data_IF_054317774073
#
_entry.id   IF_054317774073
#
_cell.length_a   1.000
_cell.length_b   1.000
_cell.length_c   1.000
_cell.angle_alpha   90.00
_cell.angle_beta   90.00
_cell.angle_gamma   90.00
#
_symmetry.space_group_name_H-M   'P 1'
#
loop_
_entity.id
_entity.type
_entity.pdbx_description
1 polymer ?
#
# COMPACT_ATOMS: atom_id res chain seq x y z
N UNK A 1 24.87 19.04 -11.84
CA UNK A 1 26.01 19.94 -12.08
C UNK A 1 26.72 20.50 -11.15
N UNK A 2 26.61 20.07 -9.46
CA UNK A 2 27.52 20.08 -8.84
C UNK A 2 28.72 19.18 -8.75
N UNK A 3 28.46 17.93 -9.37
CA UNK A 3 29.08 16.97 -9.73
C UNK A 3 29.82 16.43 -10.78
N UNK A 4 29.21 17.14 -11.87
CA UNK A 4 29.70 16.75 -13.35
C UNK A 4 28.99 15.46 -13.45
N UNK A 5 28.73 15.62 -15.10
CA UNK A 5 28.17 14.28 -15.46
C UNK A 5 28.01 13.41 -15.48
N UNK A 6 29.34 12.52 -15.62
CA UNK A 6 30.27 11.44 -15.45
C UNK A 6 30.09 10.79 -13.96
N UNK A 7 30.02 11.40 -12.69
CA UNK A 7 30.35 10.98 -11.37
C UNK A 7 28.55 10.24 -11.53
N UNK A 8 27.41 11.27 -11.88
CA UNK A 8 26.01 11.06 -11.92
C UNK A 8 25.82 9.68 -12.42
N UNK A 9 26.14 9.55 -13.68
CA UNK A 9 26.05 8.52 -14.66
C UNK A 9 26.69 7.49 -14.29
N UNK A 10 27.62 7.32 -13.36
CA UNK A 10 28.47 6.03 -12.86
C UNK A 10 27.31 5.74 -11.50
N UNK A 11 26.25 6.37 -10.92
CA UNK A 11 25.61 5.76 -10.27
C UNK A 11 24.24 5.31 -10.30
N UNK A 12 23.81 5.17 -11.86
CA UNK A 12 22.90 4.46 -12.82
C UNK A 12 23.80 4.03 -13.94
N UNK A 13 23.72 3.11 -13.96
CA UNK A 13 24.59 2.12 -15.34
C UNK A 13 23.63 1.76 -15.98
N UNK A 14 22.31 2.18 -16.28
CA UNK A 14 21.41 1.69 -16.98
C UNK A 14 21.43 3.39 -18.06
N UNK A 15 21.86 4.05 -17.39
CA UNK A 15 21.74 5.42 -18.43
C UNK A 15 22.69 5.42 -19.56
N UNK A 16 22.22 6.13 -20.92
CA UNK A 16 23.69 6.30 -21.66
C UNK A 16 23.03 7.84 -21.70
N UNK A 17 22.69 8.46 -21.48
CA UNK A 17 22.08 9.96 -21.79
C UNK A 17 22.78 10.85 -20.35
N UNK A 18 23.87 11.59 -20.31
CA UNK A 18 24.43 12.89 -19.96
C UNK A 18 23.12 13.36 -19.06
N UNK A 19 22.84 13.80 -17.64
CA UNK A 19 22.24 14.38 -16.38
C UNK A 19 21.69 15.76 -17.68
N UNK A 20 22.59 16.19 -17.94
CA UNK A 20 22.76 17.77 -18.41
C UNK A 20 21.56 17.74 -20.13
N UNK A 21 21.48 16.44 -20.39
CA UNK A 21 20.74 16.33 -21.70
C UNK A 21 19.13 15.89 -21.12
N UNK A 22 18.82 15.16 -19.81
CA UNK A 22 17.79 15.11 -19.46
C UNK A 22 16.47 16.06 -19.08
N UNK A 23 15.64 15.51 -19.36
CA UNK A 23 14.47 16.76 -19.22
C UNK A 23 14.33 16.49 -17.08
N UNK A 24 13.59 17.51 -16.61
CA UNK A 24 13.53 17.37 -15.13
C UNK A 24 12.76 15.92 -14.79
N UNK A 25 11.65 15.18 -15.99
CA UNK A 25 10.84 14.37 -15.06
C UNK A 25 11.49 12.81 -15.50
N UNK A 26 12.97 13.03 -16.34
CA UNK A 26 13.70 12.06 -16.35
C UNK A 26 14.33 11.80 -15.39
N UNK A 27 15.24 12.71 -14.85
CA UNK A 27 15.86 12.79 -13.75
C UNK A 27 15.00 12.29 -12.63
N UNK A 28 13.82 12.84 -12.55
CA UNK A 28 13.06 12.34 -11.10
C UNK A 28 13.09 11.03 -11.35
N UNK A 29 12.07 10.48 -12.20
CA UNK A 29 12.44 9.33 -12.65
C UNK A 29 13.75 8.08 -12.74
N UNK A 30 14.89 8.56 -12.58
CA UNK A 30 15.67 8.17 -12.50
C UNK A 30 16.44 8.00 -11.53
N UNK A 31 16.32 9.17 -11.14
CA UNK A 31 17.10 9.44 -9.86
C UNK A 31 16.47 9.61 -8.42
N UNK A 32 15.66 10.16 -8.09
CA UNK A 32 14.99 10.81 -7.42
C UNK A 32 13.86 9.80 -6.41
N UNK A 33 13.55 9.40 -7.73
CA UNK A 33 12.70 7.49 -7.29
C UNK A 33 13.18 7.02 -6.67
N UNK A 34 14.35 6.34 -7.92
CA UNK A 34 15.25 5.16 -6.74
C UNK A 34 16.03 5.43 -5.63
N UNK A 35 16.57 6.60 -5.01
CA UNK A 35 16.15 7.43 -3.40
C UNK A 35 15.66 7.12 -3.05
N UNK A 36 14.41 7.12 -3.78
CA UNK A 36 13.01 7.12 -2.74
C UNK A 36 12.36 5.78 -2.16
N UNK A 37 12.55 5.02 -3.24
CA UNK A 37 12.58 3.13 -3.02
C UNK A 37 13.64 2.64 -1.85
N UNK A 38 14.81 3.11 -1.98
CA UNK A 38 16.00 2.81 -1.15
C UNK A 38 15.57 3.44 0.43
N UNK A 39 15.04 4.72 0.56
CA UNK A 39 14.36 5.44 1.72
C UNK A 39 13.25 4.58 2.08
N UNK A 40 12.12 3.89 1.70
CA UNK A 40 11.00 3.12 2.02
C UNK A 40 11.19 1.92 2.34
N UNK A 41 12.56 1.56 1.57
CA UNK A 41 12.84 -0.18 1.98
C UNK A 41 13.40 0.10 3.58
N UNK A 42 14.24 0.86 3.65
CA UNK A 42 15.14 0.88 5.02
C UNK A 42 14.00 1.87 6.41
N UNK A 43 13.22 2.51 5.60
CA UNK A 43 12.20 3.22 6.76
C UNK A 43 10.93 1.94 7.20
N UNK A 44 10.78 0.71 6.34
CA UNK A 44 10.32 -0.21 6.98
C UNK A 44 10.75 -1.31 7.15
N UNK A 45 12.34 -1.42 7.43
CA UNK A 45 13.23 -2.00 8.24
C UNK A 45 13.14 -1.71 9.93
N UNK A 46 13.59 -0.08 9.54
CA UNK A 46 13.28 0.56 11.14
C UNK A 46 12.23 0.59 11.97
N UNK A 47 10.84 0.35 11.02
CA UNK A 47 9.61 0.36 11.54
C UNK A 47 9.72 -1.42 12.19
N UNK A 48 9.42 -2.17 11.51
CA UNK A 48 10.10 -3.41 12.05
C UNK A 48 10.62 -3.55 13.48
N UNK A 49 11.86 -3.08 13.30
CA UNK A 49 12.58 -3.26 14.47
C UNK A 49 12.38 -2.25 15.57
N UNK A 50 11.37 -0.94 15.88
CA UNK A 50 10.66 -0.38 16.83
C UNK A 50 9.85 -1.39 17.07
N UNK A 51 9.10 -1.65 16.47
CA UNK A 51 7.61 -2.60 16.46
C UNK A 51 8.01 -3.48 16.80
N UNK A 52 9.39 -4.60 17.32
CA UNK A 52 10.13 -5.81 18.00
C UNK A 52 9.14 -6.19 19.26
N UNK A 53 9.14 -5.40 20.04
CA UNK A 53 7.97 -5.74 21.11
C UNK A 53 6.84 -6.11 20.50
N UNK A 54 5.87 -5.51 20.60
CA UNK A 54 4.95 -5.76 19.64
C UNK A 54 4.80 -6.84 19.01
N UNK A 55 5.36 -7.55 18.49
CA UNK A 55 5.45 -8.65 17.57
C UNK A 55 5.70 -9.69 18.63
N UNK A 56 6.67 -9.37 19.56
CA UNK A 56 7.26 -10.45 20.47
C UNK A 56 5.66 -10.84 21.25
N UNK A 57 5.11 -9.44 21.71
CA UNK A 57 3.79 -9.93 22.54
C UNK A 57 2.72 -10.40 22.07
N UNK A 58 2.71 -10.05 21.08
CA UNK A 58 1.61 -10.67 19.57
C UNK A 58 2.14 -12.19 19.72
N UNK A 59 2.85 -13.02 19.15
CA UNK A 59 3.04 -14.26 19.31
C UNK A 59 3.19 -14.81 20.80
N UNK A 60 3.45 -13.84 21.60
CA UNK A 60 3.40 -14.83 23.46
C UNK A 60 2.11 -14.58 23.71
N UNK A 61 1.45 -13.55 23.40
CA UNK A 61 -0.26 -13.87 22.84
C UNK A 61 -1.19 -15.17 23.10
N UNK A 62 -0.56 -15.16 21.42
CA UNK A 62 -0.98 -16.37 20.88
C UNK A 62 -0.99 -18.01 20.95
N UNK A 63 0.57 -17.90 21.58
CA UNK A 63 1.12 -19.24 22.35
C UNK A 63 0.26 -19.36 23.42
N UNK A 64 0.10 -18.46 24.71
CA UNK A 64 -0.83 -18.45 25.60
C UNK A 64 -2.40 -19.36 25.42
N UNK A 65 -2.98 -18.26 24.42
CA UNK A 65 -3.97 -18.80 23.98
C UNK A 65 -4.00 -20.12 23.46
N UNK A 66 -3.67 -20.94 22.64
CA UNK A 66 -3.57 -22.26 22.25
C UNK A 66 -3.07 -23.01 23.13
N UNK A 67 -2.00 -22.52 24.19
CA UNK A 67 -1.66 -23.63 25.15
C UNK A 67 -2.86 -24.13 26.40
N UNK A 68 -4.11 -23.39 25.99
CA UNK A 68 -5.30 -23.98 26.70
C UNK A 68 -5.22 -23.37 28.09
N UNK A 69 -4.61 -21.65 28.70
CA UNK A 69 -4.91 -21.72 29.46
C UNK A 69 -6.65 -21.11 29.49
N UNK A 70 -7.65 -21.13 29.82
CA UNK A 70 -8.75 -21.06 30.37
C UNK A 70 -8.61 -19.51 30.13
N UNK A 71 -8.69 -18.48 29.41
CA UNK A 71 -8.89 -17.03 29.77
C UNK A 71 -10.30 -16.57 30.71
N UNK A 72 -10.40 -16.16 31.50
CA UNK A 72 -11.67 -15.88 32.42
C UNK A 72 -13.10 -15.99 32.26
N UNK A 73 -13.95 -17.32 32.68
CA UNK A 73 -15.13 -17.25 32.30
C UNK A 73 -16.20 -16.09 32.67
N UNK A 74 -16.32 -15.19 32.71
CA UNK A 74 -16.14 -13.86 32.43
C UNK A 74 -16.37 -12.74 31.56
N UNK A 75 -16.31 -13.19 30.57
CA UNK A 75 -16.23 -11.76 29.36
C UNK A 75 -17.16 -11.16 28.94
N UNK A 76 -17.31 -9.86 29.26
CA UNK A 76 -18.45 -9.36 29.12
C UNK A 76 -18.59 -9.45 27.19
N UNK A 77 -20.47 -9.65 26.63
CA UNK A 77 -20.53 -9.80 25.42
C UNK A 77 -19.47 -8.72 24.68
N UNK A 78 -19.22 -7.60 24.89
CA UNK A 78 -18.60 -6.80 24.45
C UNK A 78 -16.91 -7.19 23.68
N UNK A 79 -16.36 -8.05 24.40
CA UNK A 79 -15.26 -8.06 24.66
C UNK A 79 -14.62 -10.17 24.44
N UNK A 80 -15.94 -10.24 23.71
CA UNK A 80 -15.89 -11.68 22.81
C UNK A 80 -15.50 -11.85 22.04
N UNK A 81 -14.57 -12.42 21.77
CA UNK A 81 -13.64 -12.60 20.22
C UNK A 81 -13.86 -13.76 19.65
N UNK A 82 -13.36 -14.46 18.29
CA UNK A 82 -13.37 -15.82 18.22
C UNK A 82 -12.56 -16.37 18.38
N UNK A 83 -12.97 -17.72 18.42
CA UNK A 83 -11.80 -18.56 19.89
C UNK A 83 -10.57 -18.80 18.86
N UNK A 84 -9.04 -18.41 19.25
CA UNK A 84 -7.65 -18.70 18.75
C UNK A 84 -7.96 -19.64 17.66
N UNK A 85 -8.64 -21.05 17.68
CA UNK A 85 -8.56 -22.39 17.55
C UNK A 85 -9.25 -22.03 16.06
N UNK A 86 -10.21 -21.14 16.19
CA UNK A 86 -10.81 -20.69 14.62
C UNK A 86 -10.01 -19.96 13.68
N UNK A 87 -9.80 -18.91 14.57
CA UNK A 87 -8.43 -18.29 13.58
C UNK A 87 -7.42 -18.84 13.17
N UNK A 88 -6.73 -19.48 14.32
CA UNK A 88 -5.41 -20.51 13.41
C UNK A 88 -5.58 -21.36 12.30
N UNK A 89 -6.92 -22.33 12.39
CA UNK A 89 -7.77 -23.12 11.40
C UNK A 89 -8.30 -22.63 10.32
N UNK A 90 -8.65 -21.30 10.54
CA UNK A 90 -8.66 -20.28 9.14
C UNK A 90 -7.28 -19.97 8.58
N UNK A 91 -6.28 -19.19 9.55
CA UNK A 91 -5.65 -19.35 8.85
C UNK A 91 -4.30 -20.10 8.06
N UNK A 92 -4.51 -21.32 8.36
CA UNK A 92 -4.04 -22.32 7.91
C UNK A 92 -4.55 -22.92 6.57
N UNK A 93 -5.51 -22.72 7.34
CA UNK A 93 -6.56 -22.96 5.58
C UNK A 93 -6.66 -21.94 4.56
N UNK A 94 -6.09 -21.35 4.96
CA UNK A 94 -5.69 -20.11 3.76
C UNK A 94 -4.73 -19.91 2.94
N UNK A 95 -3.41 -20.27 4.10
CA UNK A 95 -1.91 -20.39 3.36
C UNK A 95 -1.89 -21.07 2.85
N UNK A 96 -2.74 -22.66 2.72
CA UNK A 96 -3.00 -23.79 2.05
C UNK A 96 -3.62 -23.07 0.44
N UNK A 97 -4.66 -22.69 0.62
CA UNK A 97 -5.26 -22.17 -0.55
C UNK A 97 -4.44 -21.24 -1.10
N UNK A 98 -3.93 -20.27 -0.72
CA UNK A 98 -2.40 -19.12 -1.16
C UNK A 98 -1.88 -19.92 -2.16
N UNK A 99 -0.81 -21.54 -0.91
CA UNK A 99 0.03 -22.02 -1.66
C UNK A 99 -0.39 -22.81 -2.99
N UNK A 100 -1.59 -23.73 -3.10
CA UNK A 100 -2.44 -23.94 -4.06
C UNK A 100 -2.75 -23.09 -5.14
N UNK A 101 -2.47 -21.65 -4.76
CA UNK A 101 -2.92 -20.70 -6.12
C UNK A 101 -1.62 -20.75 -6.43
N UNK A 102 -0.76 -20.22 -5.62
CA UNK A 102 0.59 -19.88 -6.30
C UNK A 102 1.86 -21.34 -6.88
N UNK A 103 0.99 -22.52 -6.48
CA UNK A 103 1.29 -23.79 -7.48
C UNK A 103 0.86 -23.92 -8.96
N UNK A 104 -0.18 -23.44 -8.73
CA UNK A 104 -0.30 -24.25 -9.60
C UNK A 104 -0.93 -22.80 -10.98
N UNK A 105 -0.94 -22.02 -10.61
CA UNK A 105 -1.41 -20.52 -11.20
C UNK A 105 -0.06 -19.34 -11.77
N UNK A 106 0.78 -19.30 -10.04
CA UNK A 106 1.80 -18.37 -10.73
C UNK A 106 3.19 -18.68 -10.59
N UNK A 107 3.04 -20.11 -10.36
CA UNK A 107 4.99 -20.59 -10.65
C UNK A 107 4.30 -22.00 -11.44
N UNK A 108 3.25 -22.01 -12.06
CA UNK A 108 3.23 -23.12 -12.99
C UNK A 108 4.28 -24.67 -12.93
N UNK A 109 3.67 -24.69 -11.44
CA UNK A 109 4.36 -26.50 -10.98
C UNK A 109 5.66 -26.11 -10.54
N UNK A 110 6.34 -25.16 -10.18
CA UNK A 110 7.43 -25.52 -9.24
C UNK A 110 7.29 -25.33 -7.80
N UNK A 111 7.86 -26.52 -6.94
CA UNK A 111 7.70 -26.41 -6.02
C UNK A 111 8.21 -25.32 -4.78
N UNK A 112 9.64 -25.54 -5.63
CA UNK A 112 10.57 -24.53 -4.24
C UNK A 112 9.94 -23.03 -4.68
N UNK A 113 9.54 -22.96 -5.86
CA UNK A 113 9.09 -21.19 -5.88
C UNK A 113 7.91 -20.98 -4.96
N UNK A 114 7.02 -22.15 -4.68
CA UNK A 114 6.01 -21.67 -4.74
C UNK A 114 5.80 -21.96 -2.83
N UNK A 115 7.02 -22.46 -2.43
CA UNK A 115 7.57 -22.84 -0.88
C UNK A 115 8.13 -21.57 -0.38
N UNK A 116 9.16 -20.72 -1.01
CA UNK A 116 9.56 -19.68 -0.88
C UNK A 116 8.82 -18.51 -0.93
N UNK A 117 7.68 -18.67 -1.62
CA UNK A 117 6.91 -17.70 -1.83
C UNK A 117 5.97 -17.54 -0.52
N UNK A 118 5.49 -18.76 -0.12
CA UNK A 118 3.95 -18.98 0.79
C UNK A 118 4.86 -18.74 2.34
N UNK A 119 6.07 -19.11 2.66
CA UNK A 119 7.47 -18.45 3.47
C UNK A 119 7.10 -16.82 3.53
N UNK A 120 7.51 -16.61 2.28
CA UNK A 120 7.46 -15.27 2.91
C UNK A 120 6.65 -14.46 2.93
N UNK A 121 5.36 -14.88 2.19
CA UNK A 121 3.73 -14.01 2.14
C UNK A 121 3.39 -13.69 3.58
N UNK A 122 3.47 -15.77 3.79
CA UNK A 122 3.30 -15.98 5.32
C UNK A 122 3.88 -15.07 6.95
N UNK A 123 5.44 -14.76 6.60
CA UNK A 123 5.89 -14.03 7.32
C UNK A 123 6.01 -12.93 7.41
N UNK A 124 6.14 -12.46 5.92
CA UNK A 124 5.55 -10.37 5.83
C UNK A 124 4.54 -10.00 6.33
N UNK A 125 3.20 -10.83 5.75
CA UNK A 125 1.90 -10.85 6.43
C UNK A 125 1.70 -10.23 7.34
N UNK A 126 2.32 -11.45 8.42
CA UNK A 126 1.96 -11.67 9.85
C UNK A 126 2.81 -10.31 10.65
N UNK A 127 4.11 -9.81 10.03
CA UNK A 127 4.90 -8.96 10.66
C UNK A 127 4.28 -7.45 10.68
N UNK A 128 4.17 -7.38 9.48
CA UNK A 128 3.30 -5.76 8.72
C UNK A 128 1.85 -5.74 9.45
N UNK A 129 1.07 -6.95 9.27
CA UNK A 129 -0.37 -6.87 9.62
C UNK A 129 -0.08 -6.29 10.66
N UNK A 130 0.70 -7.33 12.08
CA UNK A 130 0.70 -6.40 13.23
C UNK A 130 1.31 -5.03 13.57
N UNK A 131 2.20 -4.60 12.70
CA UNK A 131 2.73 -3.48 13.17
C UNK A 131 1.78 -2.44 12.67
N UNK A 132 0.78 -2.57 11.66
CA UNK A 132 0.02 -1.85 10.97
C UNK A 132 -1.06 -1.81 12.08
N UNK A 133 -1.49 -2.87 12.32
CA UNK A 133 -2.80 -2.73 13.27
C UNK A 133 -2.61 -1.74 14.91
N UNK A 134 -1.30 -1.85 15.31
CA UNK A 134 -1.36 -1.31 16.41
C UNK A 134 -0.77 0.21 16.28
N UNK A 135 -0.35 0.67 14.78
CA UNK A 135 -0.03 1.87 14.21
C UNK A 135 -1.40 2.21 13.94
N UNK A 136 -2.47 1.52 13.72
CA UNK A 136 -3.74 2.14 13.17
C UNK A 136 -4.67 2.61 14.79
N UNK A 137 -4.63 1.34 15.43
CA UNK A 137 -4.86 1.89 16.30
C UNK A 137 -4.42 3.15 17.63
N UNK A 138 -3.12 3.33 17.26
CA UNK A 138 -2.14 5.03 17.87
C UNK A 138 -2.97 6.04 17.13
N UNK A 139 -2.42 5.82 15.84
CA UNK A 139 -2.17 6.82 14.69
C UNK A 139 -3.65 7.23 14.17
N UNK A 140 -4.53 6.33 14.09
CA UNK A 140 -5.76 6.52 13.06
C UNK A 140 -5.31 6.20 11.37
N UNK A 141 -4.08 5.83 11.58
CA UNK A 141 -3.59 5.91 9.41
C UNK A 141 -3.30 5.08 9.40
N UNK A 142 -3.17 4.19 8.27
CA UNK A 142 -2.92 2.84 7.92
C UNK A 142 -1.74 2.86 7.17
N UNK A 143 -0.62 2.18 7.51
CA UNK A 143 0.76 2.77 6.24
C UNK A 143 0.83 1.58 5.33
N UNK A 144 -0.04 1.09 4.52
CA UNK A 144 -0.38 0.19 3.63
C UNK A 144 0.94 0.11 2.41
N UNK A 145 0.61 1.40 2.00
CA UNK A 145 1.63 1.72 0.99
C UNK A 145 2.82 1.80 0.71
N UNK A 146 3.48 2.16 1.81
CA UNK A 146 4.85 2.12 2.70
C UNK A 146 5.40 0.54 2.59
N UNK A 147 4.33 -0.18 3.28
CA UNK A 147 5.29 -1.71 3.56
C UNK A 147 4.38 -2.40 2.21
N UNK A 148 3.75 -2.56 1.79
CA UNK A 148 3.29 -3.09 0.23
C UNK A 148 4.54 -3.10 -0.64
N UNK A 149 5.01 -1.74 -0.88
CA UNK A 149 6.39 -1.22 -2.16
C UNK A 149 7.62 -2.05 -0.91
N UNK A 150 8.07 -2.12 -0.03
CA UNK A 150 8.77 -3.05 0.65
C UNK A 150 8.39 -4.40 0.67
N UNK A 151 7.48 -4.94 0.58
CA UNK A 151 7.11 -6.23 0.28
C UNK A 151 7.62 -6.91 -0.91
N UNK A 152 7.13 -5.80 -1.74
CA UNK A 152 7.74 -5.97 -3.59
C UNK A 152 9.13 -6.47 -3.54
N UNK A 153 10.01 -4.84 -3.11
CA UNK A 153 10.56 -5.13 -3.20
C UNK A 153 11.92 -6.48 -2.22
N UNK A 154 11.07 -6.98 -1.57
CA UNK A 154 12.10 -7.80 -0.15
C UNK A 154 11.09 -9.36 -1.24
N UNK A 155 10.22 -9.38 -2.11
CA UNK A 155 9.92 -10.57 -2.78
C UNK A 155 10.69 -10.67 -3.92
N UNK A 156 10.76 -9.35 -4.57
CA UNK A 156 11.87 -9.38 -5.82
C UNK A 156 13.37 -9.87 -5.51
N UNK A 157 13.99 -9.07 -4.51
CA UNK A 157 15.16 -9.53 -4.09
C UNK A 157 15.11 -11.36 -3.86
N UNK A 158 14.25 -11.57 -2.85
CA UNK A 158 14.44 -12.99 -2.49
C UNK A 158 13.81 -14.06 -3.61
N UNK A 159 13.05 -13.81 -4.76
CA UNK A 159 12.67 -14.93 -5.90
C UNK A 159 13.68 -14.45 -6.52
N UNK A 160 14.53 -13.15 -6.94
CA UNK A 160 15.63 -13.33 -7.66
C UNK A 160 16.96 -14.21 -7.59
N UNK A 161 16.94 -14.26 -6.30
CA UNK A 161 17.69 -14.87 -5.46
C UNK A 161 17.98 -16.58 -5.60
N UNK A 162 16.46 -17.12 -5.56
CA UNK A 162 16.22 -18.16 -6.27
C UNK A 162 15.94 -18.92 -7.45
N UNK A 163 15.84 -17.49 -8.46
CA UNK A 163 16.42 -18.30 -10.04
C UNK A 163 15.26 -17.58 -10.77
N UNK A 164 14.31 -17.32 -10.30
CA UNK A 164 12.82 -16.61 -10.68
C UNK A 164 13.20 -15.25 -11.32
N UNK A 165 13.06 -14.86 -12.41
CA UNK A 165 13.33 -13.65 -12.91
C UNK A 165 12.37 -13.63 -14.35
N UNK A 166 12.91 -12.07 -14.94
CA UNK A 166 11.78 -11.76 -15.45
C UNK A 166 10.42 -11.70 -15.71
N UNK A 167 9.52 -11.80 -16.37
CA UNK A 167 8.09 -11.27 -16.95
C UNK A 167 7.52 -12.33 -15.58
N UNK A 168 7.53 -13.52 -15.50
CA UNK A 168 7.19 -14.74 -14.25
C UNK A 168 7.30 -14.09 -13.36
N UNK A 169 8.62 -13.65 -13.05
CA UNK A 169 9.47 -13.24 -11.88
C UNK A 169 8.53 -11.55 -11.38
N UNK A 170 8.30 -11.07 -12.38
CA UNK A 170 7.68 -10.20 -12.14
C UNK A 170 5.86 -10.36 -11.70
N UNK A 171 5.44 -10.65 -11.79
CA UNK A 171 3.73 -11.43 -11.91
C UNK A 171 3.83 -12.00 -10.67
N UNK A 172 4.89 -12.85 -10.30
CA UNK A 172 4.96 -13.35 -8.78
C UNK A 172 5.37 -12.35 -7.94
N UNK A 173 6.33 -11.66 -7.82
CA UNK A 173 6.35 -11.03 -7.16
C UNK A 173 5.08 -9.77 -6.34
N UNK A 174 4.81 -9.57 -7.74
CA UNK A 174 2.72 -8.67 -7.72
C UNK A 174 1.93 -8.75 -7.12
N UNK A 175 1.98 -10.72 -6.82
CA UNK A 175 0.86 -11.37 -6.67
C UNK A 175 0.89 -11.73 -5.15
N UNK A 176 2.58 -11.86 -5.07
CA UNK A 176 2.91 -11.63 -3.75
C UNK A 176 2.36 -10.30 -2.87
N UNK A 177 3.15 -9.16 -3.91
CA UNK A 177 2.57 -8.34 -3.05
C UNK A 177 0.86 -7.23 -2.72
N UNK A 178 0.30 -8.33 -3.39
CA UNK A 178 -0.81 -8.19 -3.51
C UNK A 178 -1.47 -8.83 -2.23
N UNK A 179 -1.02 -9.94 -1.74
CA UNK A 179 -1.60 -11.14 -0.84
C UNK A 179 -1.47 -10.02 0.56
N UNK A 180 -0.32 -10.08 0.70
CA UNK A 180 0.38 -9.19 1.76
C UNK A 180 -0.46 -7.54 1.89
N UNK A 181 -0.99 -6.91 1.08
CA UNK A 181 -1.65 -5.40 0.75
C UNK A 181 -2.70 -6.05 0.97
N UNK A 182 -3.37 -6.80 0.80
CA UNK A 182 -5.17 -7.40 1.23
C UNK A 182 -5.03 -7.91 2.44
N UNK A 183 -3.66 -7.90 3.07
CA UNK A 183 -3.81 -8.69 4.29
C UNK A 183 -3.29 -7.63 5.63
N UNK A 184 -3.01 -5.74 5.02
CA UNK A 184 -2.51 -5.19 5.55
C UNK A 184 -4.23 -3.95 5.17
N UNK A 185 -4.38 -4.22 4.26
CA UNK A 185 -5.72 -3.38 4.39
C UNK A 185 -6.91 -3.96 5.00
N UNK A 186 -6.79 -5.24 5.08
CA UNK A 186 -7.72 -5.82 6.08
C UNK A 186 -7.71 -5.58 7.35
N UNK A 187 -6.22 -5.77 7.87
CA UNK A 187 -5.70 -5.08 9.06
C UNK A 187 -6.54 -4.02 9.55
N UNK A 188 -5.70 -2.92 8.79
CA UNK A 188 -6.52 -1.89 8.93
C UNK A 188 -8.43 -1.03 9.25
N UNK A 189 -8.84 -1.84 8.12
CA UNK A 189 -10.04 -1.65 7.93
C UNK A 189 -10.79 -2.53 9.14
N UNK A 190 -10.71 -3.48 9.81
CA UNK A 190 -11.14 -4.50 10.97
C UNK A 190 -10.81 -3.56 11.65
N UNK A 191 -9.83 -2.91 12.64
CA UNK A 191 -8.89 -2.05 13.69
C UNK A 191 -10.26 -1.18 13.77
N UNK A 192 -10.60 -0.14 12.75
CA UNK A 192 -11.85 0.93 12.63
C UNK A 192 -12.68 0.32 13.18
N UNK A 193 -13.42 -0.56 12.31
CA UNK A 193 -14.82 -1.44 12.59
C UNK A 193 -14.79 -1.91 14.22
N UNK A 194 -14.05 -2.66 14.79
CA UNK A 194 -13.84 -3.01 16.20
C UNK A 194 -14.22 -1.77 17.50
N UNK A 195 -13.32 -0.95 16.33
CA UNK A 195 -13.67 0.76 17.39
C UNK A 195 -14.93 0.94 17.62
N UNK A 196 -15.36 1.69 15.85
CA UNK A 196 -16.44 1.90 15.54
C UNK A 196 -17.84 0.88 16.51
N UNK A 197 -17.65 -0.37 16.50
CA UNK A 197 -17.97 -1.74 17.09
C UNK A 197 -18.56 -1.63 18.80
N UNK A 198 -17.17 -0.91 19.44
CA UNK A 198 -17.03 -0.90 20.64
C UNK A 198 -18.31 0.34 21.49
N UNK A 199 -17.84 1.17 20.43
CA UNK A 199 -19.08 2.46 20.85
C UNK A 199 -20.64 2.64 20.43
N UNK A 200 -20.56 1.01 19.45
CA UNK A 200 -22.45 1.02 19.43
C UNK A 200 -22.46 -0.30 20.59
N UNK A 201 -21.99 -0.62 21.50
CA UNK A 201 -21.88 -2.04 21.76
C UNK A 201 -21.85 -3.33 21.38
N UNK A 202 -21.14 -3.55 20.08
CA UNK A 202 -21.61 -4.59 19.24
C UNK A 202 -20.66 -5.70 19.71
N UNK A 203 -20.97 -6.54 19.72
CA UNK A 203 -20.12 -7.99 19.99
C UNK A 203 -18.95 -8.57 18.84
N UNK A 204 -17.40 -8.28 18.79
CA UNK A 204 -16.47 -8.21 18.26
C UNK A 204 -16.60 -9.81 17.47
N UNK A 205 -17.03 -11.25 17.68
CA UNK A 205 -17.00 -12.23 17.50
C UNK A 205 -17.95 -12.17 16.28
N UNK A 206 -19.04 -11.26 16.24
CA UNK A 206 -20.19 -11.21 15.71
C UNK A 206 -19.56 -9.76 14.18
N UNK A 207 -18.75 -9.40 14.47
CA UNK A 207 -18.50 -8.06 13.56
C UNK A 207 -16.84 -9.39 12.83
N UNK A 208 -16.31 -9.70 13.28
CA UNK A 208 -15.16 -10.73 13.08
C UNK A 208 -16.16 -11.87 11.64
N UNK A 209 -16.89 -12.32 12.38
CA UNK A 209 -17.64 -13.73 11.78
C UNK A 209 -18.35 -12.95 10.07
N UNK A 210 -18.92 -12.08 10.19
CA UNK A 210 -19.62 -11.43 9.17
C UNK A 210 -18.13 -10.54 8.17
N UNK A 211 -17.51 -10.37 8.86
CA UNK A 211 -16.32 -9.63 7.86
C UNK A 211 -15.97 -10.46 7.16
N UNK A 212 -15.82 -12.23 7.05
CA UNK A 212 -15.46 -13.08 6.19
C UNK A 212 -16.39 -12.65 4.88
N UNK A 213 -17.51 -12.63 5.03
CA UNK A 213 -18.79 -12.98 3.99
C UNK A 213 -18.70 -11.61 3.53
N UNK A 214 -18.15 -10.18 4.17
CA UNK A 214 -18.23 -9.29 3.22
C UNK A 214 -17.22 -9.08 2.51
N UNK A 215 -16.07 -9.41 2.87
CA UNK A 215 -14.69 -10.25 2.38
C UNK A 215 -14.80 -10.44 0.92
N UNK A 216 -15.66 -11.78 1.14
CA UNK A 216 -15.96 -12.42 -0.32
C UNK A 216 -16.86 -11.80 -1.69
N UNK A 217 -18.09 -11.06 -0.75
CA UNK A 217 -18.84 -10.59 -1.40
C UNK A 217 -18.01 -9.31 -2.48
N UNK A 218 -16.93 -9.02 -1.65
CA UNK A 218 -15.91 -7.28 -1.89
C UNK A 218 -14.99 -7.91 -2.81
N UNK A 219 -14.44 -9.06 -3.00
CA UNK A 219 -13.77 -9.99 -3.62
C UNK A 219 -14.30 -10.07 -4.92
N UNK A 220 -15.45 -10.71 -4.73
CA UNK A 220 -15.98 -11.15 -6.33
C UNK A 220 -16.34 -9.62 -6.46
N UNK A 221 -16.94 -8.60 -6.50
CA UNK A 221 -17.65 -7.57 -6.55
C UNK A 221 -16.42 -6.44 -7.55
N UNK A 222 -15.26 -6.89 -6.81
CA UNK A 222 -13.71 -5.78 -7.09
C UNK A 222 -13.24 -6.39 -8.58
N UNK A 223 -13.45 -7.72 -8.42
CA UNK A 223 -13.26 -8.75 -9.82
C UNK A 223 -13.59 -7.77 -10.85
N UNK A 224 -14.97 -7.85 -10.93
CA UNK A 224 -16.34 -7.42 -11.76
C UNK A 224 -15.91 -5.90 -12.13
N UNK A 225 -15.44 -5.22 -11.11
CA UNK A 225 -15.48 -3.85 -11.36
C UNK A 225 -14.04 -3.80 -12.49
N UNK A 226 -12.86 -4.50 -11.89
CA UNK A 226 -11.83 -4.23 -12.65
C UNK A 226 -11.40 -4.85 -13.77
N UNK A 227 -12.75 -5.74 -14.65
CA UNK A 227 -12.87 -5.98 -15.76
C UNK A 227 -13.54 -5.17 -16.54
N UNK A 228 -14.73 -4.16 -15.66
CA UNK A 228 -15.56 -3.34 -16.64
C UNK A 228 -14.63 -2.35 -16.95
N UNK A 229 -13.92 -1.97 -16.13
CA UNK A 229 -12.92 -0.80 -16.21
C UNK A 229 -11.85 -1.28 -17.45
N UNK A 230 -11.18 -2.44 -17.70
CA UNK A 230 -10.22 -2.55 -18.38
C UNK A 230 -10.89 -3.04 -20.06
N UNK A 231 -12.34 -3.30 -19.84
CA UNK A 231 -13.02 -3.31 -21.20
C UNK A 231 -13.49 -2.07 -21.69
N UNK A 232 -13.79 -0.82 -20.91
CA UNK A 232 -13.97 -0.14 -21.05
C UNK A 232 -13.01 1.42 -21.09
N UNK A 233 -11.98 1.39 -20.71
CA UNK A 233 -11.00 2.22 -20.72
C UNK A 233 -9.56 1.70 -21.39
N UNK A 234 -9.58 0.32 -20.39
CA UNK A 234 -8.03 -0.10 -21.30
C UNK A 234 -7.44 0.22 -20.27
N UNK A 235 -6.29 -0.58 -19.23
CA UNK A 235 -5.06 -0.02 -18.47
C UNK A 235 -3.92 -0.33 -19.53
N UNK A 236 -3.66 -0.54 -21.15
CA UNK A 236 -2.91 -0.08 -21.97
C UNK A 236 -2.65 1.14 -22.36
N UNK A 237 -3.68 1.22 -23.07
CA UNK A 237 -3.93 3.03 -23.70
C UNK A 237 -4.18 4.37 -22.95
N UNK A 238 -3.45 3.91 -21.65
CA UNK A 238 -3.29 5.32 -20.82
C UNK A 238 -4.45 5.64 -20.48
N UNK A 239 -5.49 5.84 -20.92
CA UNK A 239 -6.72 6.16 -20.74
C UNK A 239 -6.85 5.89 -19.08
N UNK A 240 -6.86 5.19 -18.58
CA UNK A 240 -7.42 4.66 -17.08
C UNK A 240 -5.40 5.09 -16.15
N UNK A 241 -5.50 5.93 -15.87
CA UNK A 241 -4.35 6.30 -15.47
C UNK A 241 -4.19 5.49 -13.86
N UNK A 242 -3.01 4.63 -13.53
CA UNK A 242 -2.88 3.61 -12.79
C UNK A 242 -1.57 3.86 -11.87
N UNK A 243 -1.38 4.97 -11.36
CA UNK A 243 -0.16 5.93 -10.78
C UNK A 243 0.56 4.57 -9.87
N UNK A 244 -0.23 4.36 -9.04
CA UNK A 244 0.25 2.77 -8.36
C UNK A 244 1.02 1.66 -8.77
N UNK A 245 0.36 1.13 -9.61
CA UNK A 245 0.63 0.39 -10.32
C UNK A 245 2.05 0.32 -11.21
N UNK A 246 2.02 1.30 -11.57
CA UNK A 246 3.06 1.93 -12.78
C UNK A 246 4.00 2.26 -11.48
N UNK A 247 4.17 2.47 -10.43
CA UNK A 247 5.02 2.97 -9.46
C UNK A 247 5.46 1.51 -9.44
N UNK A 248 4.92 0.45 -8.96
CA UNK A 248 5.12 -0.59 -8.31
C UNK A 248 5.79 -1.39 -9.11
N UNK A 249 5.62 -1.34 -10.67
CA UNK A 249 6.12 -2.08 -11.59
C UNK A 249 7.69 -1.48 -12.04
N UNK A 250 7.56 -0.11 -12.01
CA UNK A 250 8.91 0.22 -12.04
C UNK A 250 10.11 0.07 -10.93
N UNK A 251 9.45 -0.31 -9.43
CA UNK A 251 10.39 -0.75 -8.51
C UNK A 251 11.07 -2.11 -8.62
N UNK A 252 10.11 -3.01 -9.42
CA UNK A 252 10.07 -4.46 -9.48
C UNK A 252 10.78 -4.74 -11.17
N UNK A 253 10.95 -3.99 -11.90
CA UNK A 253 11.31 -4.48 -13.07
C UNK A 253 13.01 -4.06 -12.96
N UNK A 254 13.62 -3.13 -12.60
CA UNK A 254 15.31 -3.36 -12.51
C UNK A 254 15.65 -4.28 -11.64
N UNK A 255 15.28 -4.86 -10.86
CA UNK A 255 15.20 -5.81 -9.92
C UNK A 255 15.29 -7.42 -10.39
N UNK A 256 14.57 -7.39 -11.24
CA UNK A 256 13.47 -8.51 -11.97
C UNK A 256 14.45 -9.05 -12.99
N UNK A 257 14.97 -8.05 -14.24
CA UNK A 257 15.05 -8.06 -15.14
C UNK A 257 16.86 -7.88 -15.00
N UNK A 258 17.21 -7.48 -14.42
CA UNK A 258 18.88 -7.72 -14.42
C UNK A 258 19.40 -6.45 -14.91
N UNK A 259 18.57 -5.36 -15.54
CA UNK A 259 19.21 -4.30 -16.33
C UNK A 259 19.71 -3.54 -14.64
N UNK A 260 20.66 -3.92 -14.27
CA UNK A 260 21.38 -2.76 -13.27
C UNK A 260 20.96 -2.07 -12.26
N UNK A 261 20.28 -2.52 -11.57
CA UNK A 261 19.45 -2.03 -10.47
C UNK A 261 20.23 -1.00 -10.06
N UNK A 262 19.72 0.06 -9.63
CA UNK A 262 20.95 1.21 -8.97
C UNK A 262 21.04 0.86 -7.47
N UNK A 263 21.80 0.35 -6.83
CA UNK A 263 22.11 -0.03 -6.00
C UNK A 263 22.60 0.69 -5.24
N UNK A 264 23.18 1.59 -5.77
CA UNK A 264 24.44 2.81 -4.76
C UNK A 264 22.98 3.46 -4.81
N UNK A 265 22.00 4.04 -5.81
CA UNK A 265 20.84 4.99 -5.08
C UNK A 265 20.05 4.96 -4.21
N UNK A 266 19.94 2.96 -4.42
CA UNK A 266 18.71 2.86 -2.86
C UNK A 266 19.69 2.84 -1.80
N UNK A 267 20.94 2.62 -1.75
CA UNK A 267 22.19 3.05 -0.95
C UNK A 267 21.78 4.17 0.18
N UNK A 268 22.04 5.54 -1.13
CA UNK A 268 22.48 6.75 -0.80
C UNK A 268 20.47 7.00 0.22
N UNK A 269 19.69 6.50 -0.40
CA UNK A 269 18.48 6.59 0.35
C UNK A 269 17.61 5.51 1.33
N UNK A 270 18.57 4.56 1.97
CA UNK A 270 18.58 3.94 2.83
C UNK A 270 19.65 4.55 3.71
N UNK A 271 20.59 5.22 4.12
CA UNK A 271 21.76 6.24 4.33
C UNK A 271 20.22 7.34 4.64
N UNK A 272 19.81 8.18 3.98
CA UNK A 272 18.93 9.06 3.96
C UNK A 272 17.81 8.78 5.08
N UNK A 273 17.32 7.87 5.03
CA UNK A 273 16.36 7.20 6.18
C UNK A 273 17.00 7.23 7.47
N UNK A 274 18.00 6.91 7.73
CA UNK A 274 18.82 6.58 9.06
C UNK A 274 18.68 7.85 9.72
N UNK A 275 19.28 9.06 8.45
CA UNK A 275 19.55 10.10 9.37
C UNK A 275 18.52 11.12 9.05
N UNK A 276 17.22 11.11 8.50
CA UNK A 276 16.15 11.88 8.86
C UNK A 276 15.80 11.03 10.03
N UNK A 277 15.68 9.32 10.29
CA UNK A 277 15.10 8.75 11.62
C UNK A 277 15.59 9.21 12.94
N UNK A 278 17.19 9.91 13.16
CA UNK A 278 17.95 10.45 13.69
C UNK A 278 17.40 11.50 14.52
N UNK A 279 17.17 12.42 13.46
CA UNK A 279 16.24 13.85 13.59
C UNK A 279 15.53 13.99 13.72
N UNK A 280 14.19 12.59 14.44
CA UNK A 280 13.30 12.41 14.48
C UNK A 280 12.09 12.77 12.85
N UNK A 281 12.52 12.72 12.02
CA UNK A 281 11.81 13.06 10.99
C UNK A 281 11.36 12.34 10.20
N UNK A 282 9.87 12.39 10.51
CA UNK A 282 9.22 10.72 9.36
C UNK A 282 9.38 10.26 8.11
N UNK A 283 10.94 9.31 8.17
CA UNK A 283 11.62 8.80 6.99
C UNK A 283 10.61 8.33 6.05
N UNK A 284 9.74 7.36 6.53
CA UNK A 284 8.45 7.34 5.21
C UNK A 284 8.10 8.10 4.90
N UNK A 285 7.40 8.80 5.32
CA UNK A 285 6.78 9.77 4.66
C UNK A 285 7.46 10.23 3.72
N UNK A 286 8.94 10.97 4.35
CA UNK A 286 9.52 11.53 3.28
C UNK A 286 10.01 11.13 2.00
N UNK A 287 10.30 9.83 2.30
CA UNK A 287 10.73 8.76 0.92
C UNK A 287 9.87 8.61 0.07
N UNK A 288 8.31 8.40 0.47
CA UNK A 288 7.43 8.29 -0.40
C UNK A 288 7.40 9.59 -1.05
N UNK A 289 7.10 10.98 -0.61
CA UNK A 289 7.47 12.05 -1.23
C UNK A 289 8.40 12.13 -2.19
N UNK A 290 9.46 11.77 -2.21
CA UNK A 290 10.34 11.55 -3.03
C UNK A 290 10.03 10.41 -4.58
N UNK A 291 9.36 9.64 -4.17
CA UNK A 291 8.49 8.42 -4.65
C UNK A 291 8.11 8.95 -5.46
N UNK A 292 6.70 9.96 -5.20
CA UNK A 292 5.51 10.33 -5.74
C UNK A 292 5.62 11.46 -6.29
N UNK A 293 5.34 11.52 -8.17
CA UNK A 293 5.37 12.32 -8.78
C UNK A 293 5.03 13.61 -8.42
N UNK A 294 5.44 14.75 -8.91
CA UNK A 294 5.23 16.06 -8.57
C UNK A 294 3.49 16.66 -8.18
N UNK A 295 3.16 16.14 -9.45
CA UNK A 295 1.92 16.34 -9.78
C UNK A 295 0.90 15.84 -8.69
N UNK A 296 1.06 14.86 -8.19
CA UNK A 296 0.25 14.16 -6.42
C UNK A 296 0.66 14.64 -5.51
N UNK A 297 2.13 15.37 -5.55
CA UNK A 297 2.63 15.83 -4.30
C UNK A 297 1.73 17.32 -4.19
N UNK A 298 1.86 17.66 -5.54
CA UNK A 298 1.24 19.51 -5.59
C UNK A 298 0.31 19.64 -4.49
N UNK A 299 -1.46 18.79 -4.48
CA UNK A 299 -2.39 18.73 -3.83
C UNK A 299 -2.26 18.80 -2.57
N UNK A 300 -1.40 17.76 -1.77
CA UNK A 300 -0.79 17.50 -0.97
C UNK A 300 -0.51 18.72 -0.01
N UNK A 301 0.37 19.77 -0.68
CA UNK A 301 1.01 20.77 0.07
C UNK A 301 0.03 21.80 0.13
N UNK A 302 -1.14 22.01 -0.66
CA UNK A 302 -1.91 22.68 -1.23
C UNK A 302 -3.14 22.64 0.10
N UNK A 303 -3.83 20.95 0.30
CA UNK A 303 -4.47 20.46 1.16
C UNK A 303 -3.95 20.69 2.59
N UNK A 304 -2.52 20.50 2.97
CA UNK A 304 -2.07 20.61 4.00
C UNK A 304 -2.09 21.90 4.42
N UNK A 305 -1.66 23.23 3.70
CA UNK A 305 -1.74 24.78 3.75
C UNK A 305 -3.16 24.76 4.16
N UNK A 306 -4.24 24.34 3.91
CA UNK A 306 -5.24 24.93 3.88
C UNK A 306 -5.55 24.17 5.38
N UNK A 307 -5.71 22.89 5.39
CA UNK A 307 -5.78 22.44 6.62
C UNK A 307 -5.18 22.85 7.61
N UNK A 308 -3.90 23.55 7.91
CA UNK A 308 -3.05 24.20 8.84
C UNK A 308 -4.28 25.49 8.93
N UNK A 309 -3.98 26.61 8.13
CA UNK A 309 -4.99 27.26 8.20
C UNK A 309 -6.56 27.57 8.45
N UNK A 310 -7.20 26.25 8.85
CA UNK A 310 -8.23 26.40 9.10
C UNK A 310 -8.61 25.81 10.40
N UNK A 311 -7.66 25.12 10.79
CA UNK A 311 -7.07 24.21 12.72
C UNK A 311 -6.46 25.42 13.23
N UNK A 312 -6.01 26.50 12.70
CA UNK A 312 -5.06 27.58 13.63
C UNK A 312 -5.58 28.95 13.73
N UNK A 313 -7.03 29.37 12.93
CA UNK A 313 -7.54 30.31 12.85
C UNK A 313 -8.34 30.78 14.53
N UNK A 314 -8.73 30.31 14.73
CA UNK A 314 -9.70 30.37 16.18
C UNK A 314 -8.52 30.17 17.06
N UNK A 315 -8.79 31.26 18.12
CA UNK A 315 -8.25 31.10 19.83
C UNK A 315 -8.64 29.94 20.53
N UNK A 316 -9.68 29.74 20.00
CA UNK A 316 -10.62 27.97 20.58
C UNK A 316 -10.22 27.01 20.20
N UNK A 317 -9.38 26.07 20.51
CA UNK A 317 -9.17 24.59 20.44
C UNK A 317 -10.32 23.92 20.24
N UNK A 318 -11.16 23.88 20.64
CA UNK A 318 -12.37 23.29 20.39
C UNK A 318 -12.84 23.71 19.07
N UNK A 319 -13.10 25.00 18.36
CA UNK A 319 -13.58 24.96 17.46
C UNK A 319 -12.53 24.64 16.36
N UNK A 320 -11.23 25.00 16.54
CA UNK A 320 -10.20 24.36 15.45
C UNK A 320 -10.16 22.81 15.20
N UNK A 321 -10.39 21.98 16.41
CA UNK A 321 -10.39 20.54 15.93
C UNK A 321 -11.97 19.89 15.18
N UNK A 322 -13.06 21.20 15.73
CA UNK A 322 -14.48 20.66 14.98
C UNK A 322 -14.51 20.97 13.73
N UNK A 323 -13.73 22.32 13.23
CA UNK A 323 -13.32 22.39 11.58
C UNK A 323 -12.87 21.42 11.06
N UNK A 324 -11.60 20.81 11.92
CA UNK A 324 -10.61 20.20 10.92
C UNK A 324 -11.47 18.76 10.97
N UNK A 325 -12.13 18.19 11.70
CA UNK A 325 -12.76 17.26 11.74
C UNK A 325 -14.05 17.31 10.40
N UNK A 326 -14.80 18.62 10.00
CA UNK A 326 -15.70 18.83 9.24
C UNK A 326 -15.08 19.24 8.15
N UNK A 327 -13.93 19.08 7.61
CA UNK A 327 -12.94 19.46 6.47
C UNK A 327 -12.70 17.99 6.56
N UNK A 328 -11.84 17.27 7.39
CA UNK A 328 -11.63 15.81 6.80
C UNK A 328 -13.15 15.01 6.58
N UNK A 329 -14.39 15.30 6.81
CA UNK A 329 -15.26 14.27 6.69
C UNK A 329 -15.72 14.96 5.29
N UNK A 330 -16.16 16.23 4.96
CA UNK A 330 -16.23 16.77 3.37
C UNK A 330 -15.13 16.33 2.26
N UNK A 331 -13.88 16.05 2.57
CA UNK A 331 -12.68 15.49 1.91
C UNK A 331 -13.07 14.27 1.80
N UNK A 332 -13.38 13.51 2.27
CA UNK A 332 -14.01 11.99 2.69
C UNK A 332 -14.83 11.79 1.39
N UNK A 333 -15.89 12.64 1.29
CA UNK A 333 -16.59 12.47 0.89
C UNK A 333 -16.67 12.91 -0.58
N UNK A 334 -15.97 13.77 -1.08
CA UNK A 334 -15.44 14.06 -1.98
C UNK A 334 -14.53 13.01 -3.19
N UNK A 335 -14.08 12.26 -1.95
CA UNK A 335 -13.00 11.67 -2.50
C UNK A 335 -13.69 10.32 -2.64
N UNK A 336 -15.12 9.84 -2.29
CA UNK A 336 -15.45 8.33 -2.25
C UNK A 336 -16.92 8.70 -3.54
N UNK A 337 -17.41 9.83 -2.89
CA UNK A 337 -17.82 10.35 -4.36
C UNK A 337 -17.37 10.01 -5.55
N UNK A 338 -16.41 10.76 -6.00
CA UNK A 338 -15.85 10.39 -7.24
C UNK A 338 -15.30 9.42 -7.62
N UNK A 339 -14.55 8.43 -6.89
CA UNK A 339 -14.49 7.36 -7.15
C UNK A 339 -15.59 6.42 -7.24
N UNK A 340 -16.47 6.58 -6.66
CA UNK A 340 -17.86 6.15 -7.03
C UNK A 340 -18.82 6.29 -8.23
N UNK A 341 -18.92 7.60 -8.30
CA UNK A 341 -18.80 8.17 -9.91
C UNK A 341 -18.55 7.63 -10.99
N UNK A 342 -16.68 7.59 -10.90
CA UNK A 342 -15.74 6.41 -11.72
C UNK A 342 -16.44 5.41 -11.91
N UNK A 343 -16.79 4.90 -10.81
CA UNK A 343 -17.20 3.23 -11.48
C UNK A 343 -19.01 3.28 -12.12
N UNK A 344 -19.74 3.84 -11.53
CA UNK A 344 -21.10 4.29 -12.04
C UNK A 344 -21.17 4.39 -14.09
N UNK A 345 -19.80 5.57 -13.84
CA UNK A 345 -19.68 5.74 -15.16
C UNK A 345 -19.40 5.24 -16.02
N UNK A 346 -18.00 3.97 -15.77
CA UNK A 346 -17.71 2.99 -16.37
C UNK A 346 -18.62 1.63 -16.59
N UNK A 347 -19.34 1.59 -16.08
CA UNK A 347 -21.09 0.69 -15.96
C UNK A 347 -21.61 1.46 -17.03
N UNK A 348 -22.43 2.44 -16.72
CA UNK A 348 -22.55 2.89 -18.24
C UNK A 348 -22.38 3.09 -19.49
N UNK A 349 -20.92 3.25 -19.77
CA UNK A 349 -20.15 3.41 -21.07
C UNK A 349 -19.98 1.93 -21.09
N UNK A 350 -19.70 0.72 -20.51
CA UNK A 350 -19.72 -0.51 -20.40
C UNK A 350 -21.30 -1.05 -21.21
N UNK A 351 -22.13 -0.38 -20.71
CA UNK A 351 -23.50 -0.58 -21.73
C UNK A 351 -24.15 0.34 -22.74
N UNK A 352 -23.10 1.13 -23.23
CA UNK A 352 -23.04 1.53 -24.39
C UNK A 352 -23.63 3.15 -24.14
N UNK A 353 -24.00 4.21 -22.69
CA UNK A 353 -24.50 4.54 -22.72
C UNK A 353 -22.96 5.62 -22.26
N UNK A 354 -22.65 6.86 -23.57
CA UNK A 354 -21.67 7.78 -23.33
C UNK A 354 -22.13 8.83 -22.79
N UNK A 355 -21.82 9.45 -21.75
CA UNK A 355 -22.53 11.03 -20.97
C UNK A 355 -21.35 11.70 -21.43
N UNK A 356 -19.95 11.83 -22.16
CA UNK A 356 -19.12 12.31 -22.04
C UNK A 356 -19.09 13.17 -23.42
N UNK A 357 -19.02 14.17 -22.88
CA UNK A 357 -19.27 15.73 -24.26
C UNK A 357 -18.00 16.17 -24.80
N UNK A 358 -17.66 15.44 -25.94
CA UNK A 358 -16.34 15.26 -26.58
C UNK A 358 -16.26 16.88 -26.87
N UNK A 359 -17.03 17.53 -27.57
CA UNK A 359 -17.01 19.33 -27.04
C UNK A 359 -16.55 20.05 -26.45
N UNK A 360 -16.92 19.34 -25.22
CA UNK A 360 -16.40 19.72 -24.08
C UNK A 360 -14.71 19.70 -23.39
N UNK A 361 -14.74 18.57 -23.22
CA UNK A 361 -12.93 18.03 -23.31
C UNK A 361 -12.16 18.76 -24.52
N UNK A 362 -12.81 19.31 -25.49
CA UNK A 362 -11.73 19.91 -26.56
C UNK A 362 -11.28 22.08 -26.28
N UNK A 363 -12.30 22.12 -25.07
CA UNK A 363 -12.93 23.75 -24.73
C UNK A 363 -11.90 23.88 -23.75
N UNK A 364 -11.10 25.02 -23.69
CA UNK A 364 -9.88 25.25 -23.15
C UNK A 364 -10.49 25.52 -21.09
N UNK A 365 -12.06 25.78 -21.79
CA UNK A 365 -12.33 26.27 -20.49
C UNK A 365 -12.88 25.27 -19.52
N UNK A 366 -12.55 23.90 -20.21
CA UNK A 366 -12.56 22.71 -19.78
C UNK A 366 -11.48 22.38 -18.34
N UNK A 367 -10.51 22.65 -19.56
CA UNK A 367 -9.21 22.61 -18.68
C UNK A 367 -9.19 23.54 -16.81
N UNK A 368 -9.30 24.59 -17.10
CA UNK A 368 -9.25 25.67 -16.55
C UNK A 368 -10.15 24.99 -15.27
N UNK A 369 -11.21 24.71 -15.59
CA UNK A 369 -12.46 23.98 -14.03
C UNK A 369 -12.06 23.30 -14.06
N UNK A 370 -11.59 22.46 -14.71
CA UNK A 370 -11.10 20.63 -13.79
C UNK A 370 -9.60 20.93 -12.94
N UNK A 371 -9.32 22.04 -12.51
CA UNK A 371 -8.40 22.59 -12.00
C UNK A 371 -8.78 23.19 -10.68
#
# INVERSE_FOLDING_TARGET
LLFGDQVLNAWNPALTQTISEMSPELIFKEYAKSIGIGGIAMAGVIGIVRSWGIIKSAVGLAAKEMGGKKVEANVIRTQKDLSMKIIAFGSIFTILLILLFFFFDVMHGNVLHSIVAILLVAGIAFLFTTVAANAIAIVGTNPVSGMTLMTLILASVVMVAVGLKGATGMVAALVMGGVVCTALSMAGGFITDLKIGYWLGSTPAKQETWKFLGTLVSAATVGGVIMILNKTYGFSTGALAAPQANAMAAVIDPLMNGVGAPWLLYGIGAVLALVLTYFKVPALAFALGMFIPLELNLPLLVGGAVNWYVTTRSKDEAVNAERGEKGTLLASGFIAGGALMGVVSAAMRFGGINLINEEWLSNPLSEVLSM
#
